data_IF_201392923954
#
_entry.id   IF_201392923954
#
_cell.length_a   1.000
_cell.length_b   1.000
_cell.length_c   1.000
_cell.angle_alpha   90.00
_cell.angle_beta   90.00
_cell.angle_gamma   90.00
#
_symmetry.space_group_name_H-M   'P 1'
#
loop_
_entity.id
_entity.type
_entity.pdbx_description
1 polymer ?
#
# COMPACT_ATOMS: atom_id res chain seq x y z
N UNK A 1 1.84 -14.05 6.01
CA UNK A 1 1.21 -14.37 4.86
C UNK A 1 0.65 -13.18 4.95
N UNK A 2 0.55 -11.74 4.14
CA UNK A 2 0.08 -10.42 4.06
C UNK A 2 -1.10 -10.40 2.84
N UNK A 3 -2.50 -11.16 2.92
CA UNK A 3 -3.29 -11.08 2.66
C UNK A 3 -4.07 -9.34 2.47
N UNK A 4 -3.71 -8.93 1.31
CA UNK A 4 -4.18 -7.15 0.90
C UNK A 4 -5.90 -6.72 1.53
N UNK A 5 -5.79 -5.95 2.40
CA UNK A 5 -7.01 -5.74 2.77
C UNK A 5 -8.14 -6.01 1.67
N UNK A 6 -9.58 -6.33 2.41
CA UNK A 6 -10.85 -6.38 1.14
C UNK A 6 -10.94 -5.01 0.35
N UNK A 7 -11.46 -5.14 -0.60
CA UNK A 7 -11.38 -3.84 -1.58
C UNK A 7 -12.10 -2.58 -1.25
N UNK A 8 -12.87 -3.17 -0.01
CA UNK A 8 -13.61 -2.19 0.72
C UNK A 8 -12.68 -0.85 1.34
N UNK A 9 -11.95 -0.96 2.07
CA UNK A 9 -10.67 -0.78 2.89
C UNK A 9 -10.08 0.32 1.84
N UNK A 10 -10.25 0.59 1.21
CA UNK A 10 -9.29 1.37 0.44
C UNK A 10 -9.78 2.73 -0.27
N UNK A 11 -9.95 3.92 -0.67
CA UNK A 11 -10.59 4.90 -1.02
C UNK A 11 -9.31 6.15 -1.86
N UNK A 12 -10.05 6.75 -3.13
CA UNK A 12 -9.20 7.66 -3.76
C UNK A 12 -9.76 9.01 -3.32
N UNK A 13 -10.70 8.88 -2.34
CA UNK A 13 -10.84 10.20 -1.38
C UNK A 13 -9.74 11.17 -0.50
N UNK A 14 -8.56 10.32 -0.21
CA UNK A 14 -7.85 10.50 0.90
C UNK A 14 -8.40 10.56 2.13
N UNK A 15 -9.01 9.61 2.17
CA UNK A 15 -9.46 9.29 3.83
C UNK A 15 -8.78 7.88 4.75
N UNK A 16 -7.87 8.01 5.89
CA UNK A 16 -7.08 7.45 6.36
C UNK A 16 -5.50 7.31 5.79
N UNK A 17 -4.59 6.85 6.13
CA UNK A 17 -3.42 6.73 5.40
C UNK A 17 -2.90 5.97 4.20
N UNK A 18 -2.01 7.05 3.44
CA UNK A 18 -1.51 6.40 1.58
C UNK A 18 -1.26 5.03 2.22
N UNK A 19 -1.97 4.30 1.09
CA UNK A 19 -1.80 2.73 0.47
C UNK A 19 -1.12 1.97 -0.64
N UNK A 20 -0.36 1.25 -0.81
CA UNK A 20 0.45 0.73 -1.37
C UNK A 20 0.39 -0.79 -1.64
N UNK A 21 -0.10 -0.95 -3.18
CA UNK A 21 -0.84 -2.01 -3.39
C UNK A 21 0.33 -3.16 -3.82
N UNK A 22 1.51 -2.46 -4.26
CA UNK A 22 2.66 -3.01 -4.97
C UNK A 22 3.40 -2.36 -5.95
N UNK A 23 4.29 -2.72 -7.14
CA UNK A 23 5.22 -2.21 -8.12
C UNK A 23 4.22 -1.11 -8.78
N UNK A 24 3.04 -0.95 -8.75
CA UNK A 24 2.68 0.33 -9.57
C UNK A 24 2.92 1.32 -8.57
N UNK A 25 2.74 1.96 -7.34
CA UNK A 25 3.03 2.44 -6.82
C UNK A 25 4.07 3.61 -7.08
N UNK A 26 5.20 2.57 -6.91
CA UNK A 26 6.95 2.38 -6.74
C UNK A 26 7.25 3.43 -8.04
N UNK A 27 8.23 4.20 -7.84
CA UNK A 27 8.62 5.15 -8.43
C UNK A 27 9.84 4.78 -7.93
N UNK A 28 11.02 6.05 -8.44
CA UNK A 28 12.85 5.61 -8.62
C UNK A 28 13.28 5.93 -7.25
N UNK A 29 12.33 7.01 -6.37
CA UNK A 29 12.31 7.51 -5.17
C UNK A 29 11.82 7.14 -4.05
N UNK A 30 10.44 7.66 -4.37
CA UNK A 30 9.48 7.76 -3.03
C UNK A 30 8.03 7.01 -4.00
N UNK A 31 7.41 6.65 -2.85
CA UNK A 31 5.95 5.62 -3.90
C UNK A 31 5.29 6.92 -4.09
N UNK A 32 4.28 6.94 -5.36
CA UNK A 32 3.08 8.05 -5.64
C UNK A 32 1.94 7.08 -4.94
N UNK A 33 1.23 8.53 -3.94
CA UNK A 33 -0.05 8.16 -3.21
C UNK A 33 -1.08 8.34 -4.02
N UNK A 34 -1.42 7.15 -4.36
CA UNK A 34 -2.94 7.15 -5.61
C UNK A 34 -4.30 6.98 -4.80
N UNK A 35 -4.10 6.06 -3.68
CA UNK A 35 -4.97 5.28 -3.09
C UNK A 35 -4.63 5.52 -1.17
N UNK A 36 -5.67 5.59 -0.28
CA UNK A 36 -5.72 5.91 0.50
C UNK A 36 -6.33 4.60 1.50
N UNK A 37 -5.91 4.11 2.64
CA UNK A 37 -7.03 2.88 3.63
C UNK A 37 -7.33 3.85 5.09
N UNK A 38 -8.49 3.59 5.67
CA UNK A 38 -8.79 4.02 6.89
C UNK A 38 -8.95 2.83 8.02
N UNK A 39 -8.74 1.67 7.48
CA UNK A 39 -8.15 0.54 8.15
C UNK A 39 -6.85 -0.68 7.99
N UNK A 40 -6.14 0.68 7.79
CA UNK A 40 -4.79 -0.65 7.40
C UNK A 40 -4.33 -1.07 8.82
N UNK A 41 -3.93 -2.81 8.05
CA UNK A 41 -3.48 -3.88 8.86
C UNK A 41 -2.15 -3.93 8.69
N UNK A 42 -0.89 -2.85 8.41
CA UNK A 42 0.09 -2.89 8.87
C UNK A 42 0.64 -1.51 8.38
N UNK A 43 1.44 -0.81 8.89
CA UNK A 43 1.46 0.56 8.99
C UNK A 43 3.20 0.84 8.49
N UNK A 44 3.64 1.49 8.19
CA UNK A 44 4.98 1.67 7.89
C UNK A 44 5.40 3.26 8.37
N UNK A 45 6.57 3.82 8.87
CA UNK A 45 7.04 4.70 9.45
C UNK A 45 7.32 5.71 8.00
N UNK A 46 7.56 6.97 8.65
CA UNK A 46 8.56 7.43 7.79
C UNK A 46 10.33 7.38 8.13
N UNK A 47 10.93 6.57 6.50
CA UNK A 47 11.93 6.15 6.61
C UNK A 47 12.46 4.93 6.58
N UNK A 48 10.94 4.24 7.20
CA UNK A 48 10.90 2.79 6.57
C UNK A 48 11.16 2.61 5.34
N UNK A 49 12.32 0.94 4.77
CA UNK A 49 12.45 0.90 3.81
C UNK A 49 11.18 0.10 3.21
N UNK A 50 10.77 0.23 2.29
CA UNK A 50 9.24 -0.23 1.12
C UNK A 50 9.86 -1.43 0.29
N UNK A 51 9.47 -2.57 0.40
CA UNK A 51 10.22 -3.58 -0.34
C UNK A 51 8.47 -4.51 -0.96
N UNK A 52 8.82 -4.50 -2.40
CA UNK A 52 7.20 -4.99 -3.04
C UNK A 52 7.75 -6.55 -3.30
N UNK A 53 6.89 -7.35 -2.40
CA UNK A 53 6.96 -8.94 -2.74
C UNK A 53 5.55 -9.29 -3.49
N UNK A 54 5.81 -9.89 -4.40
CA UNK A 54 4.75 -10.46 -5.14
C UNK A 54 4.76 -11.81 -5.18
N UNK A 55 3.85 -12.90 -4.72
CA UNK A 55 3.22 -14.03 -4.48
C UNK A 55 3.84 -14.82 -6.18
N UNK A 56 3.89 -15.81 -6.01
CA UNK A 56 3.99 -16.32 -7.27
C UNK A 56 2.39 -17.09 -7.50
N UNK A 57 2.14 -16.69 -8.96
CA UNK A 57 0.56 -17.38 -9.17
C UNK A 57 1.08 -18.54 -9.96
N UNK A 58 0.84 -19.65 -9.19
CA UNK A 58 0.69 -21.10 -9.58
C UNK A 58 -0.79 -21.23 -10.14
#
# INVERSE_FOLDING_TARGET
MGQSPPSSSYNFEGKGLPFFQGKAEFTNLHPEVSKWCDEPKKKAAVNDILLSVRAPVS
#
